data_IF_823362186421
#
_entry.id   IF_823362186421
#
_cell.length_a   1.000
_cell.length_b   1.000
_cell.length_c   1.000
_cell.angle_alpha   90.00
_cell.angle_beta   90.00
_cell.angle_gamma   90.00
#
_symmetry.space_group_name_H-M   'P 1'
#
loop_
_entity.id
_entity.type
_entity.pdbx_description
1 polymer ?
#
# COMPACT_ATOMS: atom_id res chain seq x y z
N UNK A 1 25.35 -14.68 14.59
CA UNK A 1 23.96 -14.24 14.94
C UNK A 1 23.20 -15.03 13.61
N UNK A 2 23.09 -16.06 13.95
CA UNK A 2 21.97 -17.31 12.58
C UNK A 2 21.51 -18.26 13.04
N UNK A 3 20.21 -17.68 13.01
CA UNK A 3 18.82 -18.19 13.25
C UNK A 3 18.54 -19.23 12.62
N UNK A 4 18.81 -20.49 12.83
CA UNK A 4 17.91 -22.00 12.56
C UNK A 4 16.65 -21.70 12.54
N UNK A 5 16.03 -21.41 11.20
CA UNK A 5 14.77 -22.11 11.88
C UNK A 5 14.96 -23.41 11.08
N UNK A 6 14.49 -24.10 12.16
CA UNK A 6 14.25 -25.68 12.29
C UNK A 6 13.11 -25.82 11.79
N UNK A 7 12.76 -26.83 10.58
CA UNK A 7 11.88 -27.28 9.71
C UNK A 7 10.89 -27.76 10.59
N UNK A 8 9.70 -26.91 10.78
CA UNK A 8 8.31 -28.08 11.52
C UNK A 8 8.22 -29.47 11.11
N UNK A 9 8.21 -30.40 11.01
CA UNK A 9 8.03 -32.17 10.72
C UNK A 9 6.52 -31.85 10.08
N UNK A 10 6.26 -32.77 9.35
CA UNK A 10 5.37 -32.52 8.53
C UNK A 10 4.12 -33.95 8.80
N UNK A 11 4.22 -33.96 10.77
CA UNK A 11 3.40 -34.87 11.21
C UNK A 11 2.71 -33.57 11.83
N UNK A 12 1.39 -33.29 11.56
CA UNK A 12 0.85 -32.14 12.74
C UNK A 12 -0.43 -33.21 12.92
N UNK A 13 0.16 -33.77 13.98
CA UNK A 13 -0.61 -34.77 14.70
C UNK A 13 -1.85 -33.98 15.41
N UNK A 14 -3.48 -34.39 14.66
CA UNK A 14 -4.53 -33.61 15.01
C UNK A 14 -4.48 -33.64 16.29
N UNK A 15 -4.06 -32.32 17.18
CA UNK A 15 -4.11 -32.37 18.59
C UNK A 15 -5.64 -31.33 18.71
N UNK A 16 -6.13 -31.31 20.46
CA UNK A 16 -7.41 -30.48 20.64
C UNK A 16 -6.67 -29.51 21.79
N UNK A 17 -7.20 -28.28 21.57
CA UNK A 17 -6.48 -27.35 23.07
C UNK A 17 -7.85 -27.58 23.93
N UNK A 18 -7.11 -27.30 24.98
CA UNK A 18 -8.07 -27.21 26.21
C UNK A 18 -9.11 -26.03 26.13
N UNK A 19 -8.95 -24.92 25.24
CA UNK A 19 -9.75 -24.11 25.00
C UNK A 19 -10.77 -24.28 24.38
N UNK A 20 -10.54 -25.34 22.85
CA UNK A 20 -11.40 -25.72 22.64
C UNK A 20 -12.38 -26.74 23.26
N UNK A 21 -11.61 -27.60 23.95
CA UNK A 21 -12.53 -28.02 25.04
C UNK A 21 -13.57 -27.56 25.76
N UNK A 22 -12.97 -26.50 26.60
CA UNK A 22 -13.78 -25.66 27.68
C UNK A 22 -14.99 -24.85 26.78
N UNK A 23 -14.92 -24.29 25.60
CA UNK A 23 -15.67 -24.08 24.47
C UNK A 23 -16.94 -25.13 24.13
N UNK A 24 -16.54 -26.21 23.81
CA UNK A 24 -16.88 -27.48 24.10
C UNK A 24 -18.27 -27.96 25.02
N UNK A 25 -17.71 -27.86 25.79
CA UNK A 25 -18.00 -28.15 27.49
C UNK A 25 -18.99 -27.60 28.07
N UNK A 26 -18.66 -26.19 27.65
CA UNK A 26 -19.29 -25.25 28.80
C UNK A 26 -18.20 -24.87 30.01
N UNK A 27 -17.25 -25.76 30.25
CA UNK A 27 -16.53 -25.96 31.39
C UNK A 27 -15.56 -24.26 31.41
N UNK A 28 -15.58 -23.71 32.82
CA UNK A 28 -14.78 -22.60 32.29
C UNK A 28 -13.40 -23.30 31.98
N UNK A 29 -12.10 -22.11 31.51
CA UNK A 29 -10.91 -23.12 30.66
C UNK A 29 -9.77 -23.11 31.92
N UNK A 30 -10.38 -22.97 33.26
CA UNK A 30 -8.97 -22.90 34.53
C UNK A 30 -9.29 -24.22 34.98
N UNK A 31 -10.78 -24.96 35.20
CA UNK A 31 -10.85 -26.36 35.70
C UNK A 31 -10.60 -27.80 34.54
N UNK A 32 -10.69 -26.80 32.91
CA UNK A 32 -10.32 -28.11 32.09
C UNK A 32 -8.90 -27.64 32.20
N UNK A 33 -7.99 -26.78 32.70
CA UNK A 33 -6.53 -27.22 32.71
C UNK A 33 -6.07 -28.15 34.21
N UNK A 34 -6.99 -27.51 35.17
CA UNK A 34 -6.96 -28.53 36.35
C UNK A 34 -7.48 -30.23 35.92
N UNK A 35 -8.47 -30.18 35.74
CA UNK A 35 -8.88 -31.84 35.15
C UNK A 35 -7.90 -32.35 34.15
N UNK A 36 -7.38 -31.78 33.36
CA UNK A 36 -6.26 -32.35 32.78
C UNK A 36 -4.54 -32.75 33.46
N UNK A 37 -4.48 -31.92 34.31
CA UNK A 37 -3.16 -31.78 35.17
C UNK A 37 -3.46 -33.18 36.13
N UNK A 38 -4.63 -33.00 36.37
CA UNK A 38 -5.46 -34.29 37.46
C UNK A 38 -5.27 -35.74 36.81
N UNK A 39 -5.47 -35.68 35.58
CA UNK A 39 -5.71 -36.78 34.70
C UNK A 39 -3.99 -37.14 34.49
N UNK A 40 -3.27 -36.38 34.12
CA UNK A 40 -2.16 -36.77 33.52
C UNK A 40 -1.15 -37.12 34.89
N UNK A 41 -1.36 -36.75 36.08
CA UNK A 41 -1.11 -37.06 37.11
C UNK A 41 -1.29 -38.17 37.51
N UNK A 42 -2.55 -38.82 37.22
CA UNK A 42 -3.21 -40.40 37.27
C UNK A 42 -2.50 -41.51 36.30
N UNK A 43 -2.34 -40.95 35.30
CA UNK A 43 -1.82 -41.91 33.92
C UNK A 43 0.14 -41.43 34.30
N UNK A 44 0.12 -41.20 34.99
CA UNK A 44 1.78 -40.96 35.12
C UNK A 44 2.19 -40.77 36.04
N UNK A 45 1.10 -41.48 37.41
CA UNK A 45 1.34 -42.07 38.64
C UNK A 45 2.26 -43.01 38.81
N UNK A 46 3.75 -43.47 39.17
CA UNK A 46 4.22 -44.35 39.50
C UNK A 46 3.89 -45.20 40.35
N UNK A 47 2.87 -46.17 39.71
CA UNK A 47 2.86 -47.71 40.60
C UNK A 47 4.02 -48.21 40.92
N UNK A 48 3.76 -49.28 42.30
CA UNK A 48 5.02 -49.46 42.87
C UNK A 48 5.90 -50.96 42.27
N UNK A 49 5.84 -50.68 41.29
CA UNK A 49 6.86 -51.47 40.08
C UNK A 49 7.28 -50.24 39.17
N UNK A 50 8.72 -50.96 39.56
CA UNK A 50 9.91 -49.40 39.22
C UNK A 50 9.89 -49.58 37.46
N UNK A 51 9.02 -49.90 36.83
CA UNK A 51 8.96 -49.78 35.38
C UNK A 51 8.56 -48.18 35.10
N UNK A 52 9.65 -47.45 34.74
CA UNK A 52 9.87 -46.00 34.33
C UNK A 52 8.69 -46.33 32.77
N UNK A 53 7.42 -46.42 33.05
CA UNK A 53 6.98 -46.87 31.57
C UNK A 53 6.51 -45.21 31.20
N UNK A 54 7.08 -44.47 30.44
CA UNK A 54 6.94 -43.53 29.10
C UNK A 54 6.23 -42.43 29.73
N UNK A 55 7.07 -41.37 29.73
CA UNK A 55 6.35 -39.47 29.71
C UNK A 55 5.90 -39.63 28.60
N UNK A 56 4.26 -39.92 28.12
CA UNK A 56 3.87 -39.62 27.71
C UNK A 56 3.79 -38.59 26.69
N UNK A 57 4.35 -39.14 25.43
CA UNK A 57 4.79 -38.18 24.75
C UNK A 57 3.23 -37.60 23.62
N UNK A 58 2.03 -37.37 24.47
CA UNK A 58 1.15 -37.32 23.81
C UNK A 58 -0.31 -35.58 24.36
N UNK A 59 0.52 -34.68 24.81
CA UNK A 59 0.66 -33.82 25.28
C UNK A 59 1.23 -32.18 24.86
N UNK A 60 1.00 -31.21 24.77
CA UNK A 60 1.93 -30.27 24.70
C UNK A 60 1.39 -29.01 25.80
N UNK A 61 2.44 -28.84 26.62
CA UNK A 61 2.08 -26.98 27.66
C UNK A 61 2.69 -25.93 26.57
N UNK A 62 2.02 -24.80 26.44
CA UNK A 62 1.92 -23.19 26.25
C UNK A 62 1.92 -22.30 27.24
N UNK A 63 3.45 -22.04 27.75
CA UNK A 63 3.27 -21.22 29.14
C UNK A 63 3.16 -19.99 28.71
N UNK A 64 2.75 -18.94 29.12
CA UNK A 64 2.94 -17.41 29.17
C UNK A 64 4.50 -17.06 29.46
N UNK A 65 4.43 -15.32 29.66
CA UNK A 65 5.71 -15.22 29.52
C UNK A 65 6.13 -14.97 31.13
N UNK A 66 5.25 -15.20 32.17
CA UNK A 66 4.90 -15.52 33.28
C UNK A 66 5.19 -16.70 33.87
N UNK A 67 5.47 -17.52 33.21
CA UNK A 67 5.54 -19.26 33.36
C UNK A 67 4.43 -19.90 33.84
N UNK A 68 3.06 -18.97 34.02
CA UNK A 68 1.79 -20.13 33.65
C UNK A 68 1.24 -20.58 32.66
N UNK A 69 0.51 -21.74 33.18
CA UNK A 69 -0.17 -22.53 31.54
C UNK A 69 -0.74 -22.08 31.30
N UNK A 70 -1.07 -21.58 30.09
CA UNK A 70 -1.91 -20.88 29.27
C UNK A 70 -2.80 -21.98 28.16
N UNK A 71 -2.71 -22.90 27.69
CA UNK A 71 -2.85 -23.83 27.08
C UNK A 71 -2.29 -24.95 26.65
N UNK A 72 -3.11 -26.14 27.24
CA UNK A 72 -2.34 -27.32 26.95
C UNK A 72 -3.05 -27.90 25.90
N UNK A 73 -2.46 -29.05 24.58
CA UNK A 73 -2.73 -29.46 23.89
C UNK A 73 -2.85 -30.75 23.71
N UNK A 74 -4.12 -31.56 23.63
CA UNK A 74 -4.05 -33.48 23.56
C UNK A 74 -4.10 -33.94 22.30
N UNK A 75 -3.34 -34.76 22.88
CA UNK A 75 -3.84 -36.25 21.17
C UNK A 75 -5.06 -36.60 21.26
N UNK A 76 -5.67 -37.42 20.43
CA UNK A 76 -6.92 -37.74 20.52
C UNK A 76 -6.83 -39.00 21.55
N UNK A 77 -5.98 -39.79 22.48
CA UNK A 77 -6.18 -40.65 23.02
C UNK A 77 -6.25 -40.06 24.48
N UNK A 78 -5.56 -38.78 25.29
CA UNK A 78 -5.69 -38.17 26.14
C UNK A 78 -6.92 -37.48 25.81
N UNK A 79 -7.31 -36.92 25.20
CA UNK A 79 -9.06 -36.15 24.74
C UNK A 79 -9.80 -36.85 25.44
N UNK A 80 -10.09 -38.32 24.77
CA UNK A 80 -11.10 -39.19 25.07
C UNK A 80 -11.22 -39.55 26.56
N UNK A 81 -9.68 -39.81 26.99
CA UNK A 81 -9.50 -40.25 28.37
C UNK A 81 -10.00 -39.23 29.75
N UNK A 82 -10.02 -37.89 29.07
CA UNK A 82 -10.65 -36.52 29.77
C UNK A 82 -12.17 -36.76 29.89
N UNK A 83 -12.65 -36.94 28.53
CA UNK A 83 -13.90 -36.79 28.24
C UNK A 83 -14.90 -37.90 28.88
N UNK A 84 -13.85 -39.26 29.09
CA UNK A 84 -15.01 -40.43 29.86
C UNK A 84 -15.42 -39.92 31.51
N UNK A 85 -14.70 -38.89 31.88
CA UNK A 85 -15.39 -38.37 33.54
C UNK A 85 -16.60 -37.23 32.99
N UNK A 86 -16.15 -36.65 31.77
CA UNK A 86 -17.32 -35.90 31.67
C UNK A 86 -18.80 -35.96 31.19
N UNK A 87 -19.46 -35.19 31.17
CA UNK A 87 -21.55 -35.44 31.47
C UNK A 87 -21.44 -36.11 29.98
N UNK A 88 -22.48 -37.00 29.36
CA UNK A 88 -22.25 -37.51 28.25
C UNK A 88 -23.09 -36.78 26.64
N UNK A 89 -23.58 -35.72 27.24
CA UNK A 89 -23.79 -34.29 26.70
C UNK A 89 -22.50 -33.72 25.87
N UNK A 90 -21.51 -33.62 26.86
CA UNK A 90 -20.32 -32.95 26.88
C UNK A 90 -19.52 -33.92 26.09
N UNK A 91 -19.35 -34.98 26.10
CA UNK A 91 -18.74 -36.24 25.90
C UNK A 91 -19.19 -36.21 24.12
N UNK A 92 -20.09 -36.18 23.82
CA UNK A 92 -20.84 -36.61 22.09
C UNK A 92 -20.24 -34.99 22.00
N UNK A 93 -20.13 -33.41 21.84
CA UNK A 93 -19.68 -32.61 21.40
C UNK A 93 -18.19 -32.76 21.23
N UNK A 94 -17.69 -33.04 22.11
CA UNK A 94 -16.25 -33.54 21.92
C UNK A 94 -15.56 -34.47 20.74
N UNK A 95 -16.69 -35.77 21.08
CA UNK A 95 -16.19 -37.26 19.95
C UNK A 95 -16.85 -36.59 18.59
N UNK A 96 -17.82 -35.63 18.23
CA UNK A 96 -18.22 -34.93 17.08
C UNK A 96 -17.12 -34.27 16.68
N UNK A 97 -16.39 -33.20 17.47
CA UNK A 97 -15.40 -32.60 16.98
C UNK A 97 -14.40 -33.53 16.33
N UNK A 98 -14.13 -33.91 17.19
CA UNK A 98 -13.08 -35.13 17.03
C UNK A 98 -13.18 -35.82 15.12
N UNK A 99 -14.40 -36.31 15.20
CA UNK A 99 -14.71 -37.07 14.06
C UNK A 99 -14.99 -35.87 13.11
N UNK A 100 -15.56 -34.31 12.88
CA UNK A 100 -15.03 -33.65 11.80
C UNK A 100 -13.77 -33.69 11.61
N UNK A 101 -13.06 -33.33 12.81
CA UNK A 101 -11.21 -32.84 12.81
C UNK A 101 -11.02 -34.52 11.68
N UNK A 102 -11.06 -35.41 11.65
CA UNK A 102 -10.66 -36.95 10.83
C UNK A 102 -11.40 -36.78 9.77
N UNK A 103 -12.21 -36.74 9.60
CA UNK A 103 -13.48 -36.25 8.39
C UNK A 103 -12.70 -35.05 7.33
N UNK A 104 -12.52 -33.86 8.02
CA UNK A 104 -11.47 -33.10 7.47
C UNK A 104 -10.30 -34.34 6.45
N UNK A 105 -9.88 -33.58 4.83
CA UNK A 105 -9.30 -34.54 4.29
C UNK A 105 -7.71 -33.96 5.23
N UNK A 106 -7.36 -35.36 5.27
CA UNK A 106 -6.11 -34.78 5.57
C UNK A 106 -5.39 -34.94 4.20
N UNK A 107 -4.63 -34.07 3.93
CA UNK A 107 -4.12 -33.73 2.47
C UNK A 107 -3.41 -35.13 2.30
N UNK A 108 -4.37 -35.92 1.25
CA UNK A 108 -3.44 -37.63 0.93
C UNK A 108 -1.94 -37.16 0.77
N UNK A 109 -1.05 -38.00 0.90
CA UNK A 109 0.37 -37.59 0.71
C UNK A 109 -0.23 -37.60 -0.75
N UNK A 110 0.30 -36.70 -1.52
CA UNK A 110 0.70 -36.67 -2.72
C UNK A 110 1.18 -37.28 -3.54
N UNK A 111 1.02 -38.08 -4.25
CA UNK A 111 2.57 -38.69 -4.98
C UNK A 111 3.23 -37.74 -5.43
N UNK A 112 4.50 -38.07 -5.84
CA UNK A 112 5.49 -37.00 -5.85
C UNK A 112 5.07 -36.69 -7.32
N UNK A 113 4.40 -37.06 -8.37
CA UNK A 113 4.14 -37.30 -9.67
C UNK A 113 2.84 -36.03 -9.43
N UNK A 114 1.95 -36.18 -8.47
CA UNK A 114 0.62 -35.12 -8.31
C UNK A 114 1.32 -33.78 -7.93
N UNK A 115 2.17 -33.90 -7.03
CA UNK A 115 2.87 -32.78 -7.35
C UNK A 115 3.73 -32.02 -7.95
N UNK A 116 4.43 -32.46 -8.72
CA UNK A 116 4.96 -32.41 -10.12
C UNK A 116 4.04 -31.76 -11.15
N UNK A 117 3.20 -32.85 -11.44
CA UNK A 117 1.67 -31.97 -12.39
C UNK A 117 1.19 -30.59 -11.72
N UNK A 118 1.03 -30.49 -10.56
CA UNK A 118 0.25 -29.00 -9.59
C UNK A 118 1.47 -27.89 -10.10
N UNK A 119 2.82 -28.32 -9.94
CA UNK A 119 3.66 -27.66 -10.03
C UNK A 119 4.05 -27.14 -11.36
N UNK A 120 4.21 -28.22 -12.48
CA UNK A 120 3.79 -27.46 -13.69
C UNK A 120 3.28 -26.81 -14.41
N UNK A 121 1.43 -27.26 -13.40
CA UNK A 121 0.49 -26.07 -14.14
C UNK A 121 0.38 -25.34 -13.82
N UNK A 122 1.04 -24.78 -12.27
CA UNK A 122 0.80 -23.66 -11.37
C UNK A 122 2.03 -22.60 -12.24
N UNK A 123 3.14 -23.02 -12.91
CA UNK A 123 3.88 -22.46 -13.56
C UNK A 123 3.73 -22.10 -15.24
N UNK A 124 3.30 -22.61 -15.93
CA UNK A 124 2.06 -22.44 -17.32
C UNK A 124 1.30 -21.42 -17.14
N UNK A 125 0.29 -21.69 -15.93
CA UNK A 125 -0.78 -20.30 -15.93
C UNK A 125 0.10 -18.82 -15.37
N UNK A 126 0.90 -18.90 -14.73
CA UNK A 126 2.01 -17.84 -14.79
C UNK A 126 2.28 -17.46 -15.60
N UNK A 127 2.96 -18.27 -16.64
CA UNK A 127 3.57 -17.81 -17.94
C UNK A 127 2.36 -16.83 -18.91
N UNK A 128 1.21 -17.59 -19.37
CA UNK A 128 0.32 -17.30 -19.78
C UNK A 128 -0.53 -16.18 -19.38
N UNK A 129 -0.65 -15.94 -17.96
CA UNK A 129 -1.05 -14.48 -17.30
C UNK A 129 0.04 -13.32 -17.45
N UNK A 130 1.71 -13.76 -17.84
CA UNK A 130 2.46 -12.50 -17.73
C UNK A 130 2.71 -12.14 -19.34
N UNK A 131 2.54 -13.24 -20.48
CA UNK A 131 2.33 -12.94 -21.61
C UNK A 131 0.97 -12.30 -21.97
N UNK A 132 0.27 -12.05 -21.34
CA UNK A 132 -0.77 -11.38 -21.81
C UNK A 132 -1.17 -10.28 -21.03
N UNK A 133 -0.34 -10.16 -19.98
CA UNK A 133 0.08 -8.33 -19.40
C UNK A 133 1.23 -7.92 -20.23
N UNK A 134 2.16 -8.79 -20.59
CA UNK A 134 3.03 -8.20 -21.81
C UNK A 134 2.48 -7.69 -23.17
N UNK A 135 1.52 -7.79 -24.18
CA UNK A 135 0.62 -7.92 -24.82
C UNK A 135 -0.14 -6.58 -24.38
N UNK A 136 -1.06 -6.24 -23.52
CA UNK A 136 -1.52 -5.52 -23.22
C UNK A 136 -0.77 -4.24 -22.79
N UNK A 137 0.53 -4.51 -21.88
CA UNK A 137 1.31 -2.85 -22.09
C UNK A 137 1.60 -2.85 -22.93
N UNK A 138 2.58 -4.09 -24.56
CA UNK A 138 3.01 -3.27 -25.51
C UNK A 138 1.72 -2.78 -26.16
N UNK A 139 0.27 -2.97 -26.64
CA UNK A 139 -0.88 -2.34 -27.20
C UNK A 139 -0.77 -1.09 -26.05
N UNK A 140 -0.72 -0.82 -25.05
CA UNK A 140 -0.67 0.32 -24.27
C UNK A 140 0.70 1.46 -25.12
N UNK A 141 1.89 0.58 -24.90
CA UNK A 141 2.93 1.90 -25.49
C UNK A 141 2.87 2.24 -26.69
N UNK A 142 2.14 1.28 -27.88
CA UNK A 142 1.50 1.65 -28.95
C UNK A 142 1.21 2.84 -29.20
N UNK A 143 -0.25 2.77 -28.64
CA UNK A 143 -0.92 3.91 -28.33
C UNK A 143 -0.60 4.99 -27.89
N UNK A 144 0.42 5.21 -26.50
CA UNK A 144 1.29 6.52 -26.09
C UNK A 144 2.40 6.71 -27.38
N UNK A 145 2.93 6.08 -28.19
CA UNK A 145 4.03 6.53 -28.66
C UNK A 145 4.11 7.60 -29.44
N UNK A 146 2.95 7.52 -30.70
CA UNK A 146 2.46 8.83 -30.67
C UNK A 146 2.40 10.01 -30.20
N UNK A 147 1.85 9.85 -29.26
CA UNK A 147 1.26 10.80 -28.15
C UNK A 147 2.90 11.43 -27.44
N UNK A 148 3.31 10.91 -27.14
CA UNK A 148 4.57 11.29 -26.79
C UNK A 148 5.80 11.60 -27.88
N UNK A 149 5.67 11.23 -28.67
CA UNK A 149 6.38 11.98 -30.01
C UNK A 149 6.03 13.49 -30.61
N UNK A 150 5.03 13.24 -30.25
CA UNK A 150 4.12 14.66 -30.53
C UNK A 150 4.24 15.52 -29.48
N UNK A 151 4.82 15.18 -28.23
CA UNK A 151 4.97 16.07 -27.55
C UNK A 151 6.40 16.50 -27.10
N UNK A 152 7.19 15.65 -27.39
CA UNK A 152 8.71 15.49 -27.46
C UNK A 152 8.91 16.67 -28.85
N UNK A 153 7.86 16.95 -30.02
CA UNK A 153 7.85 17.77 -30.91
C UNK A 153 7.95 19.40 -30.77
N UNK A 154 6.64 19.06 -29.98
CA UNK A 154 6.09 20.20 -29.42
C UNK A 154 7.08 21.07 -28.58
N UNK A 155 7.64 20.33 -27.96
CA UNK A 155 8.50 20.93 -26.65
C UNK A 155 9.89 21.18 -27.62
N UNK A 156 10.36 21.03 -28.72
CA UNK A 156 11.63 21.22 -29.40
C UNK A 156 11.45 22.36 -30.51
N UNK A 157 9.98 22.25 -30.91
CA UNK A 157 9.40 23.70 -31.21
C UNK A 157 10.15 25.07 -30.65
N UNK A 158 10.83 26.10 -31.01
CA UNK A 158 11.43 27.53 -30.97
C UNK A 158 10.05 28.62 -30.91
N UNK A 159 9.64 28.68 -29.40
CA UNK A 159 8.92 29.74 -28.85
C UNK A 159 9.56 29.74 -27.75
N UNK A 160 9.24 31.32 -27.63
CA UNK A 160 9.53 31.96 -25.78
C UNK A 160 8.18 32.47 -25.85
N UNK A 161 7.86 32.17 -24.50
CA UNK A 161 7.07 32.45 -23.48
C UNK A 161 6.95 33.46 -22.53
N UNK A 162 6.60 34.55 -22.34
CA UNK A 162 6.37 35.19 -20.69
C UNK A 162 5.70 34.54 -19.60
N UNK A 163 6.53 34.99 -18.45
CA UNK A 163 5.57 34.16 -17.10
C UNK A 163 4.26 34.09 -17.29
N UNK A 164 3.67 35.28 -17.54
CA UNK A 164 2.44 35.27 -17.72
C UNK A 164 1.35 35.10 -18.63
N UNK A 165 2.11 34.75 -20.20
CA UNK A 165 1.67 34.31 -21.10
C UNK A 165 1.56 32.47 -20.79
N UNK A 166 2.78 31.69 -20.17
CA UNK A 166 2.89 30.24 -19.92
C UNK A 166 1.36 30.37 -19.13
N UNK A 167 1.18 31.07 -18.02
CA UNK A 167 -0.32 30.79 -17.04
C UNK A 167 -0.89 30.78 -17.97
N UNK A 168 -1.29 31.87 -18.88
CA UNK A 168 -2.39 32.25 -19.93
C UNK A 168 -2.50 30.56 -20.77
N UNK A 169 -1.67 29.95 -21.00
CA UNK A 169 -1.29 28.84 -22.31
C UNK A 169 -1.46 27.22 -21.10
N UNK A 170 -1.12 27.43 -20.00
CA UNK A 170 -1.50 26.43 -19.09
C UNK A 170 -2.79 26.70 -18.72
N UNK A 171 -3.60 27.36 -18.94
CA UNK A 171 -4.91 28.27 -17.40
C UNK A 171 -4.21 27.66 -16.09
N UNK A 172 -3.48 27.61 -15.74
CA UNK A 172 -2.54 27.89 -14.51
C UNK A 172 -2.10 29.37 -14.16
N UNK A 173 -2.67 30.58 -13.34
CA UNK A 173 -2.84 31.94 -12.78
C UNK A 173 -1.11 31.79 -13.08
N UNK A 174 -0.91 32.90 -13.09
CA UNK A 174 0.67 33.59 -13.05
C UNK A 174 1.14 32.98 -11.93
N UNK A 175 0.51 33.42 -10.63
CA UNK A 175 1.31 33.27 -9.19
C UNK A 175 1.95 32.15 -9.32
N UNK A 176 1.01 30.85 -9.62
CA UNK A 176 1.48 29.57 -9.29
C UNK A 176 2.70 29.03 -10.50
N UNK A 177 2.81 29.56 -11.91
CA UNK A 177 3.85 29.58 -12.46
C UNK A 177 4.98 29.99 -11.91
N UNK A 178 4.69 31.39 -11.37
CA UNK A 178 6.18 32.01 -10.64
C UNK A 178 7.29 31.03 -9.52
N UNK A 179 5.43 30.62 -8.35
CA UNK A 179 6.41 30.32 -7.14
C UNK A 179 7.18 28.79 -7.67
N UNK A 180 6.22 28.11 -8.69
CA UNK A 180 6.64 26.86 -9.31
C UNK A 180 8.50 26.89 -9.44
N UNK A 181 8.70 28.33 -10.60
CA UNK A 181 9.57 28.87 -11.30
C UNK A 181 11.16 29.14 -9.92
N UNK A 182 10.59 29.43 -9.06
CA UNK A 182 11.39 29.73 -7.58
C UNK A 182 11.61 28.09 -7.07
N UNK A 183 10.54 27.70 -7.26
CA UNK A 183 10.81 26.20 -6.02
C UNK A 183 11.23 25.13 -6.18
N UNK A 184 11.81 25.13 -8.14
CA UNK A 184 12.57 24.09 -9.03
C UNK A 184 13.74 24.61 -8.71
N UNK A 185 14.11 25.73 -8.57
CA UNK A 185 15.57 26.20 -9.14
C UNK A 185 15.70 26.94 -10.33
N UNK A 186 14.41 27.05 -11.13
CA UNK A 186 14.48 27.33 -12.57
C UNK A 186 14.93 28.99 -12.71
N UNK A 187 14.40 29.79 -11.86
CA UNK A 187 14.30 31.40 -11.75
C UNK A 187 14.65 31.73 -10.23
N UNK A 188 15.80 32.80 -10.04
CA UNK A 188 16.29 33.28 -9.08
C UNK A 188 15.89 34.94 -9.11
N UNK A 189 15.09 35.33 -7.95
CA UNK A 189 14.55 36.73 -7.79
C UNK A 189 15.84 37.94 -7.83
N UNK A 190 16.40 38.64 -8.33
CA UNK A 190 17.05 39.84 -8.06
C UNK A 190 16.08 40.97 -8.58
N UNK A 191 15.83 41.86 -7.19
CA UNK A 191 15.27 42.50 -7.31
C UNK A 191 13.99 42.67 -7.37
N UNK A 192 13.30 43.43 -8.38
CA UNK A 192 12.10 43.58 -9.33
C UNK A 192 11.96 42.54 -10.23
N UNK A 193 12.91 41.85 -10.89
CA UNK A 193 13.04 40.88 -12.19
C UNK A 193 13.38 39.45 -11.55
N UNK A 194 13.08 38.69 -12.61
CA UNK A 194 13.58 37.20 -12.47
C UNK A 194 14.86 37.18 -13.28
N UNK A 195 15.90 36.34 -12.73
CA UNK A 195 16.69 36.16 -13.72
C UNK A 195 16.71 34.33 -13.93
N UNK A 196 16.87 33.97 -14.99
CA UNK A 196 17.61 32.15 -14.91
C UNK A 196 18.36 32.04 -13.89
N UNK A 197 17.82 30.69 -13.38
CA UNK A 197 18.55 30.43 -12.38
C UNK A 197 19.69 29.12 -13.09
N UNK A 198 20.87 28.64 -12.54
CA UNK A 198 21.73 27.58 -13.38
C UNK A 198 21.11 26.25 -13.85
N UNK A 199 20.25 25.82 -13.11
CA UNK A 199 19.69 24.57 -13.52
C UNK A 199 18.36 24.77 -14.40
N UNK A 200 18.20 25.56 -14.77
CA UNK A 200 16.84 26.36 -15.89
C UNK A 200 17.27 26.53 -16.96
N UNK A 201 18.80 26.96 -16.91
CA UNK A 201 19.78 27.41 -18.12
C UNK A 201 20.18 26.14 -18.62
N UNK A 202 21.16 25.29 -18.34
CA UNK A 202 21.39 23.86 -17.91
C UNK A 202 20.28 22.76 -18.64
N UNK A 203 19.20 22.35 -18.27
CA UNK A 203 18.04 22.07 -18.74
C UNK A 203 17.26 22.80 -20.16
N UNK A 204 18.04 23.91 -20.47
CA UNK A 204 17.06 24.46 -21.67
C UNK A 204 15.54 25.16 -21.44
N UNK A 205 15.20 25.09 -20.48
CA UNK A 205 13.97 25.54 -20.17
C UNK A 205 13.58 26.98 -19.56
N UNK A 206 14.76 27.89 -19.80
CA UNK A 206 14.21 29.21 -19.51
C UNK A 206 15.73 29.80 -20.47
N UNK A 207 15.63 30.92 -20.81
CA UNK A 207 16.80 31.59 -21.21
C UNK A 207 16.03 33.68 -21.43
N UNK A 208 17.66 34.22 -21.04
CA UNK A 208 17.23 35.41 -21.37
C UNK A 208 17.11 35.81 -22.62
N UNK A 209 16.61 36.69 -23.04
CA UNK A 209 16.05 37.79 -25.03
C UNK A 209 16.25 38.61 -24.07
N UNK A 210 17.20 39.46 -25.06
CA UNK A 210 17.49 40.96 -25.38
C UNK A 210 16.11 41.44 -25.52
N UNK A 211 15.37 42.63 -25.10
CA UNK A 211 14.59 43.84 -25.46
C UNK A 211 15.05 45.02 -25.75
N UNK A 212 14.75 45.74 -27.17
CA UNK A 212 15.20 47.03 -26.84
C UNK A 212 13.71 47.54 -26.01
N UNK A 213 14.15 48.41 -25.45
CA UNK A 213 12.43 49.23 -25.35
C UNK A 213 13.43 51.22 -25.27
N UNK A 214 12.45 51.96 -25.78
CA UNK A 214 12.34 53.26 -26.18
C UNK A 214 12.69 53.55 -24.29
N UNK A 215 13.57 54.37 -24.02
CA UNK A 215 14.26 55.42 -22.45
C UNK A 215 12.63 55.86 -22.82
N UNK A 216 11.63 56.05 -21.97
CA UNK A 216 10.89 57.28 -20.99
C UNK A 216 11.16 58.84 -21.37
N UNK A 217 12.10 59.03 -20.67
CA UNK A 217 12.87 60.50 -20.90
C UNK A 217 13.58 60.97 -21.74
N UNK A 218 14.19 60.13 -22.53
CA UNK A 218 15.49 60.21 -23.33
C UNK A 218 15.36 59.98 -24.85
N UNK A 219 14.34 59.28 -25.01
CA UNK A 219 14.04 59.10 -26.40
C UNK A 219 14.83 57.46 -26.44
N UNK A 220 16.07 57.85 -26.22
CA UNK A 220 17.20 56.87 -26.43
C UNK A 220 16.63 55.40 -26.53
N UNK A 221 16.97 54.47 -27.50
CA UNK A 221 17.02 53.10 -27.60
C UNK A 221 17.46 52.56 -26.69
N UNK A 222 17.21 51.97 -25.49
CA UNK A 222 17.84 51.07 -24.16
C UNK A 222 18.00 49.98 -24.68
N UNK A 223 18.85 48.81 -24.33
CA UNK A 223 18.34 47.37 -24.06
C UNK A 223 18.75 46.60 -22.67
N UNK A 224 17.89 46.18 -22.42
CA UNK A 224 17.10 45.38 -21.48
C UNK A 224 17.36 43.52 -21.50
N UNK A 225 17.24 42.97 -20.70
CA UNK A 225 17.07 41.46 -20.33
C UNK A 225 15.67 41.55 -20.00
N UNK A 226 15.05 39.98 -20.82
CA UNK A 226 13.91 39.94 -20.41
C UNK A 226 13.84 38.30 -20.20
N UNK A 227 13.14 37.90 -19.00
CA UNK A 227 12.93 36.40 -18.26
C UNK A 227 12.45 35.82 -19.72
N UNK A 228 11.99 34.64 -20.38
CA UNK A 228 11.52 33.81 -20.96
C UNK A 228 11.70 32.22 -20.59
N UNK A 229 10.45 31.48 -21.06
CA UNK A 229 10.08 30.12 -21.15
C UNK A 229 10.34 29.64 -22.44
N UNK A 230 11.21 28.58 -22.14
CA UNK A 230 11.10 28.03 -23.33
C UNK A 230 9.99 27.04 -23.69
N UNK A 231 9.52 26.36 -25.57
CA UNK A 231 8.67 25.18 -25.77
C UNK A 231 9.12 24.13 -24.70
N UNK A 232 10.27 23.50 -24.15
CA UNK A 232 10.47 22.56 -23.74
C UNK A 232 10.03 22.72 -21.83
N UNK A 233 10.59 23.81 -21.50
CA UNK A 233 10.18 24.35 -20.58
C UNK A 233 9.08 24.53 -20.13
N UNK A 234 8.38 24.57 -20.73
CA UNK A 234 6.79 24.86 -20.64
C UNK A 234 5.91 23.44 -21.47
N UNK A 235 6.40 22.68 -21.90
CA UNK A 235 5.84 21.08 -21.69
C UNK A 235 6.26 20.62 -20.27
N UNK A 236 7.20 21.18 -19.76
CA UNK A 236 7.82 20.21 -18.37
C UNK A 236 6.52 20.74 -17.27
N UNK A 237 6.39 22.59 -17.85
CA UNK A 237 5.10 22.42 -16.64
C UNK A 237 4.00 21.79 -17.28
N UNK A 238 3.54 21.94 -18.38
CA UNK A 238 2.00 21.48 -18.80
C UNK A 238 2.34 20.01 -17.59
N UNK A 239 3.39 18.95 -17.64
CA UNK A 239 3.12 17.45 -17.42
C UNK A 239 3.20 18.19 -15.77
N UNK A 240 4.12 18.71 -15.16
CA UNK A 240 3.43 18.77 -13.82
C UNK A 240 2.60 19.69 -13.16
N UNK A 241 2.17 20.58 -13.62
CA UNK A 241 0.90 21.85 -13.09
C UNK A 241 -0.65 21.31 -14.00
N UNK A 242 -0.34 20.60 -15.17
CA UNK A 242 -1.59 20.40 -15.70
C UNK A 242 -1.91 18.48 -15.06
N UNK A 243 -1.57 18.00 -15.14
CA UNK A 243 -1.49 16.60 -14.45
C UNK A 243 -1.78 16.88 -12.86
N UNK A 244 -1.79 18.04 -12.05
CA UNK A 244 -2.52 18.41 -10.75
C UNK A 244 -4.45 19.44 -11.33
N UNK A 245 -4.23 19.72 -12.55
CA UNK A 245 -5.28 20.36 -13.09
C UNK A 245 -6.13 19.74 -14.31
N UNK A 246 -5.89 18.60 -14.20
CA UNK A 246 -7.17 17.80 -15.03
C UNK A 246 -8.55 17.85 -14.35
N UNK A 247 -9.59 17.91 -15.36
CA UNK A 247 -10.91 18.09 -15.37
C UNK A 247 -11.59 17.59 -13.87
N UNK A 248 -11.28 16.34 -13.61
CA UNK A 248 -11.83 16.34 -12.10
C UNK A 248 -10.70 16.87 -10.97
N UNK A 249 -9.45 17.31 -11.36
CA UNK A 249 -8.51 18.05 -10.17
C UNK A 249 -9.79 19.37 -10.35
N UNK A 250 -10.09 20.30 -11.45
CA UNK A 250 -10.67 21.63 -10.72
C UNK A 250 -12.23 21.75 -11.02
N UNK A 251 -12.87 20.49 -10.92
CA UNK A 251 -14.05 20.23 -10.11
C UNK A 251 -13.93 20.44 -8.29
N UNK A 252 -12.76 19.47 -8.03
CA UNK A 252 -12.54 19.28 -6.40
C UNK A 252 -11.94 21.10 -6.04
N UNK A 253 -11.23 21.52 -6.84
CA UNK A 253 -10.72 22.61 -6.46
C UNK A 253 -11.50 24.17 -6.91
N UNK A 254 -12.28 23.61 -7.46
CA UNK A 254 -13.69 24.71 -7.98
C UNK A 254 -15.24 25.39 -7.59
N UNK A 255 -15.14 24.80 -6.38
CA UNK A 255 -15.98 25.54 -5.04
C UNK A 255 -15.54 26.08 -4.68
N UNK A 256 -15.10 27.30 -5.05
CA UNK A 256 -15.79 28.70 -4.15
C UNK A 256 -16.67 28.74 -4.21
N UNK A 257 -17.31 28.12 -3.07
CA UNK A 257 -18.91 29.48 -2.91
C UNK A 257 -18.80 30.56 -3.31
N UNK A 258 -19.75 30.47 -4.18
CA UNK A 258 -19.97 32.28 -4.78
C UNK A 258 -20.72 33.05 -3.77
N UNK A 259 -19.93 33.54 -2.75
CA UNK A 259 -20.56 34.29 -1.92
C UNK A 259 -21.24 35.37 -2.35
N UNK A 260 -22.61 35.66 -1.97
CA UNK A 260 -23.80 36.50 -2.37
C UNK A 260 -23.07 37.89 -2.75
N UNK A 261 -23.28 38.38 -3.84
CA UNK A 261 -23.02 39.81 -4.33
C UNK A 261 -23.64 40.77 -3.19
N UNK A 262 -22.15 41.73 -2.73
CA UNK A 262 -22.08 42.68 -1.52
C UNK A 262 -23.22 43.45 -2.00
N UNK A 263 -24.33 43.68 -1.63
CA UNK A 263 -25.06 44.90 -1.50
C UNK A 263 -24.66 46.48 -1.18
N UNK A 264 -24.17 47.34 -2.60
CA UNK A 264 -23.69 48.33 -2.49
C UNK A 264 -24.33 49.34 -2.43
N UNK A 265 -24.34 50.49 -1.57
CA UNK A 265 -25.08 51.35 -0.87
C UNK A 265 -25.67 52.32 -2.31
N UNK A 266 -27.00 52.36 -2.84
CA UNK A 266 -26.64 53.34 -3.72
C UNK A 266 -27.21 54.81 -3.05
N UNK A 267 -25.63 55.89 -3.76
CA UNK A 267 -25.63 57.05 -3.33
C UNK A 267 -27.12 57.75 -3.14
N UNK A 268 -27.50 58.72 -2.06
CA UNK A 268 -28.67 59.30 -2.21
C UNK A 268 -28.71 59.94 -3.35
N UNK A 269 -30.02 60.54 -3.92
CA UNK A 269 -30.40 61.21 -5.54
C UNK A 269 -30.34 62.78 -4.17
N UNK A 270 -29.36 63.93 -5.49
CA UNK A 270 -29.41 64.84 -5.23
C UNK A 270 -30.95 65.42 -4.94
N UNK A 271 -31.45 65.82 -3.85
CA UNK A 271 -32.90 66.55 -4.32
C UNK A 271 -31.96 68.44 -4.69
N UNK A 272 -33.25 69.14 -5.12
CA UNK A 272 -32.83 70.69 -6.29
C UNK A 272 -32.05 71.13 -5.06
#
# INVERSE_FOLDING_TARGET
MNTVITAAEPNSSLMMSSKEIAELTGKAHKHVIRDIEAMIAEIEKDGPRLGHQAKSKGYTIERDNRGYVKIIHLDRSHTVTLITGYDARQRKKVVDRWLELEAKPAIAPETPEMLAFRAITALQGKLEVMEEQAKLRAAMLEVAQPKAAALDAISEAEGDVGVRDAGRELGVGQTKVSTFLIEHKWACREGRRMRPAHYGLSQKYCRLVQRTYPDRHTGETCVGDDFKITRRGLARLAVVLCGTNSEPARRLNGMKEKGAPVPFAKAPAKTA
#
